data_IF_991253974894
#
_entry.id   IF_991253974894
#
_cell.length_a   1.000
_cell.length_b   1.000
_cell.length_c   1.000
_cell.angle_alpha   90.00
_cell.angle_beta   90.00
_cell.angle_gamma   90.00
#
_symmetry.space_group_name_H-M   'P 1'
#
loop_
_entity.id
_entity.type
_entity.pdbx_description
1 polymer ?
#
# COMPACT_ATOMS: atom_id res chain seq x y z
N UNK A 1 13.51 -12.18 8.33
CA UNK A 1 13.87 -10.81 7.90
C UNK A 1 12.49 -10.20 7.91
N UNK A 2 11.54 -9.12 8.42
CA UNK A 2 10.54 -8.80 8.48
C UNK A 2 10.24 -7.11 7.69
N UNK A 3 10.07 -6.70 6.34
CA UNK A 3 10.03 -5.47 5.95
C UNK A 3 8.22 -5.26 6.03
N UNK A 4 8.29 -3.93 6.00
CA UNK A 4 6.86 -3.36 5.85
C UNK A 4 7.15 -1.88 4.95
N UNK A 5 6.32 -2.16 4.30
CA UNK A 5 5.87 -1.26 3.22
C UNK A 5 4.33 -0.25 3.48
N UNK A 6 4.72 1.10 3.28
CA UNK A 6 3.40 1.78 3.99
C UNK A 6 3.48 3.14 2.84
N UNK A 7 2.56 3.07 2.97
CA UNK A 7 2.41 4.86 2.09
C UNK A 7 2.74 5.87 2.91
N UNK A 8 3.49 6.92 2.42
CA UNK A 8 3.94 7.79 2.92
C UNK A 8 2.49 9.45 2.79
N UNK A 9 1.84 9.73 2.34
CA UNK A 9 0.85 10.88 2.02
C UNK A 9 -0.50 10.03 2.14
N UNK A 10 -1.49 10.22 0.96
CA UNK A 10 -2.61 10.47 1.39
C UNK A 10 -2.93 9.11 0.96
N UNK A 11 -2.19 8.17 0.34
CA UNK A 11 -2.60 6.88 -0.09
C UNK A 11 -2.75 6.74 -2.17
N UNK A 12 -1.88 6.32 -2.57
CA UNK A 12 -1.30 5.78 -4.17
C UNK A 12 -0.27 6.07 -4.54
N UNK A 13 0.55 6.21 -3.99
CA UNK A 13 2.00 6.61 -3.95
C UNK A 13 2.65 4.84 -4.88
N UNK A 14 1.82 4.04 -5.04
CA UNK A 14 2.46 3.23 -6.11
C UNK A 14 3.10 1.91 -5.00
N UNK A 15 2.44 1.80 -3.82
CA UNK A 15 2.73 0.56 -3.27
C UNK A 15 2.74 -0.63 -3.64
N UNK A 16 1.96 -0.93 -4.62
CA UNK A 16 1.67 -2.09 -5.77
C UNK A 16 2.65 -2.35 -6.51
N UNK A 17 3.66 -1.81 -6.93
CA UNK A 17 4.51 -1.23 -8.04
C UNK A 17 5.54 -1.93 -6.87
N UNK A 18 6.00 -1.36 -5.73
CA UNK A 18 7.25 -1.36 -5.19
C UNK A 18 7.01 -2.84 -4.51
N UNK A 19 5.65 -2.82 -4.16
CA UNK A 19 5.85 -4.34 -3.32
C UNK A 19 5.84 -5.80 -4.18
N UNK A 20 5.11 -5.50 -5.77
CA UNK A 20 5.48 -6.49 -6.82
C UNK A 20 6.90 -6.57 -7.86
N UNK A 21 7.90 -5.90 -6.85
CA UNK A 21 9.04 -5.15 -7.60
C UNK A 21 9.90 -6.38 -6.40
N UNK A 22 9.75 -5.98 -5.29
CA UNK A 22 10.21 -6.84 -4.05
C UNK A 22 9.91 -8.31 -4.16
N UNK A 23 8.70 -7.88 -4.83
CA UNK A 23 8.04 -9.80 -4.87
C UNK A 23 9.00 -10.87 -5.58
N UNK A 24 9.45 -10.19 -6.81
CA UNK A 24 10.31 -10.67 -7.87
C UNK A 24 11.65 -10.48 -7.41
N UNK A 25 12.19 -9.24 -6.98
CA UNK A 25 13.71 -9.51 -7.10
C UNK A 25 14.22 -9.64 -5.55
N UNK A 26 13.52 -10.01 -4.40
CA UNK A 26 13.98 -10.40 -3.09
C UNK A 26 13.38 -11.86 -2.46
N UNK A 27 12.01 -12.20 -3.26
CA UNK A 27 11.53 -14.14 -3.58
C UNK A 27 10.91 -13.93 -1.99
N UNK A 28 10.41 -13.39 -1.16
CA UNK A 28 10.05 -13.24 -0.03
C UNK A 28 8.82 -14.84 -0.16
N UNK A 29 9.57 -15.69 1.66
CA UNK A 29 8.15 -16.54 1.27
C UNK A 29 7.32 -16.05 1.48
N UNK A 30 6.70 -15.54 2.23
CA UNK A 30 5.68 -14.43 2.52
C UNK A 30 5.30 -13.59 2.51
N UNK A 31 4.08 -12.68 1.41
CA UNK A 31 3.91 -11.27 1.66
C UNK A 31 2.83 -11.38 1.82
N UNK A 32 2.02 -10.49 2.71
CA UNK A 32 1.17 -10.49 3.98
C UNK A 32 0.63 -8.95 3.49
N UNK A 33 -1.05 -8.72 3.49
CA UNK A 33 -1.39 -7.82 2.75
C UNK A 33 -2.90 -7.40 4.76
N UNK A 34 -2.68 -6.11 4.57
CA UNK A 34 -3.45 -5.21 5.60
C UNK A 34 -4.08 -4.34 5.30
N UNK A 35 -4.96 -4.05 6.00
CA UNK A 35 -6.39 -3.22 5.71
C UNK A 35 -7.56 -3.47 5.07
N UNK A 36 -7.93 -2.73 4.18
CA UNK A 36 -9.42 -3.71 3.35
C UNK A 36 -9.56 -3.52 2.03
N UNK A 37 -10.51 -3.30 0.85
CA UNK A 37 -10.86 -3.82 -0.27
C UNK A 37 -11.09 -2.06 -1.02
N UNK A 38 -11.17 -1.25 0.29
CA UNK A 38 -11.02 0.32 -0.47
C UNK A 38 -9.85 0.81 -0.94
N UNK A 39 -8.57 0.37 -0.86
CA UNK A 39 -7.64 0.64 -1.48
C UNK A 39 -6.95 -0.17 -2.33
N UNK A 40 -7.01 -0.04 -3.70
CA UNK A 40 -6.76 -0.72 -4.49
C UNK A 40 -5.35 -0.15 -5.63
N UNK A 41 -4.51 -1.31 -5.55
CA UNK A 41 -2.78 -1.33 -6.21
C UNK A 41 -3.16 -1.26 -7.36
N UNK A 42 -2.51 -1.10 -8.36
CA UNK A 42 -2.59 -1.27 -9.52
C UNK A 42 -0.85 -2.05 -9.73
N UNK A 43 -0.88 -3.83 -10.26
CA UNK A 43 0.54 -3.64 -10.82
C UNK A 43 0.80 -4.37 -12.20
N UNK A 44 1.90 -4.02 -12.89
CA UNK A 44 2.02 -3.91 -14.16
C UNK A 44 3.61 -4.74 -14.28
N UNK A 45 2.83 -6.35 -14.92
CA UNK A 45 4.22 -6.76 -15.50
C UNK A 45 3.73 -7.91 -16.34
N UNK A 46 5.30 -8.02 -16.98
CA UNK A 46 4.88 -8.95 -18.54
C UNK A 46 3.61 -8.73 -19.16
N UNK A 47 3.49 -7.29 -19.53
CA UNK A 47 2.75 -6.79 -20.11
C UNK A 47 1.48 -6.93 -19.89
N UNK A 48 1.08 -7.57 -18.47
CA UNK A 48 -0.44 -7.24 -18.08
C UNK A 48 -0.47 -6.67 -16.69
N UNK A 49 -1.60 -5.95 -16.66
CA UNK A 49 -1.81 -5.21 -15.42
C UNK A 49 -3.15 -5.90 -14.55
N UNK A 50 -2.86 -5.61 -13.83
CA UNK A 50 -3.67 -6.13 -12.64
C UNK A 50 -4.55 -5.10 -11.71
N UNK A 51 -5.63 -5.10 -11.23
CA UNK A 51 -5.62 -3.97 -10.25
C UNK A 51 -6.39 -4.56 -8.83
N UNK A 52 -5.52 -5.00 -7.60
CA UNK A 52 -5.72 -6.06 -6.61
C UNK A 52 -5.76 -5.42 -5.42
N UNK A 53 -7.09 -5.81 -4.89
CA UNK A 53 -7.33 -5.01 -3.38
C UNK A 53 -6.95 -5.89 -2.07
N UNK A 54 -6.93 -7.31 -2.48
CA UNK A 54 -7.26 -8.12 -1.31
C UNK A 54 -5.65 -8.68 -1.28
N UNK A 55 -5.15 -9.14 -2.39
CA UNK A 55 -4.18 -10.15 -2.47
C UNK A 55 -2.58 -9.08 -2.42
N UNK A 56 -1.91 -9.73 -1.62
CA UNK A 56 -0.93 -8.99 -2.12
C UNK A 56 -0.05 -9.08 -2.91
N UNK A 57 -0.04 -7.39 -3.70
CA UNK A 57 1.03 -7.46 -4.83
C UNK A 57 2.21 -8.29 -5.22
N UNK A 58 2.77 -8.88 -4.15
CA UNK A 58 3.63 -10.03 -3.94
C UNK A 58 2.84 -10.97 -5.04
N UNK A 59 2.00 -11.14 -5.88
CA UNK A 59 1.66 -12.43 -6.21
C UNK A 59 1.88 -12.81 -7.43
N UNK A 60 2.83 -11.53 -8.03
CA UNK A 60 4.05 -11.98 -9.87
C UNK A 60 4.61 -13.00 -9.40
N UNK A 61 5.40 -13.00 -7.66
CA UNK A 61 5.85 -14.45 -7.57
C UNK A 61 5.45 -15.29 -7.33
N UNK A 62 5.95 -16.80 -7.91
CA UNK A 62 4.70 -18.05 -7.89
C UNK A 62 5.33 -18.86 -6.88
N UNK A 63 6.53 -18.63 -6.08
CA UNK A 63 6.75 -19.12 -4.88
C UNK A 63 6.39 -18.53 -3.71
N UNK A 64 5.80 -17.25 -3.73
CA UNK A 64 5.46 -16.34 -2.45
C UNK A 64 4.11 -16.91 -2.08
N UNK A 65 4.11 -17.47 -0.40
CA UNK A 65 3.07 -17.45 0.00
C UNK A 65 2.41 -16.08 0.41
N UNK A 66 0.74 -15.97 -0.07
CA UNK A 66 0.04 -14.77 0.18
C UNK A 66 -1.01 -14.88 1.46
N UNK A 67 -0.88 -13.90 2.06
CA UNK A 67 -1.32 -14.21 3.48
C UNK A 67 -1.96 -12.96 3.73
N UNK A 68 -3.93 -12.81 4.27
CA UNK A 68 -4.27 -11.86 4.94
C UNK A 68 -4.44 -12.23 6.07
N UNK A 69 -3.58 -10.76 7.06
CA UNK A 69 -3.67 -11.08 8.42
C UNK A 69 -4.86 -10.77 9.39
N UNK A 70 -5.03 -11.20 10.43
CA UNK A 70 -6.03 -11.26 11.24
C UNK A 70 -7.15 -9.68 11.11
N UNK A 71 -6.05 -8.37 11.11
CA UNK A 71 -6.83 -7.03 11.03
C UNK A 71 -7.49 -7.05 9.61
N UNK A 72 -7.14 -7.81 8.56
CA UNK A 72 -7.56 -7.36 7.53
C UNK A 72 -9.49 -7.57 6.97
N UNK A 73 -9.90 -6.56 6.40
CA UNK A 73 -10.89 -6.82 5.93
C UNK A 73 -11.44 -7.22 4.38
N UNK A 74 -11.99 -8.25 3.98
CA UNK A 74 -12.29 -8.74 2.88
C UNK A 74 -13.76 -8.85 2.34
N UNK A 75 -14.04 -8.78 0.80
CA UNK A 75 -15.19 -9.56 0.51
C UNK A 75 -14.99 -10.80 -0.12
N UNK A 76 -16.01 -12.03 0.20
CA UNK A 76 -15.69 -13.12 -0.83
C UNK A 76 -15.39 -13.33 -2.11
N UNK A 77 -16.32 -12.43 -2.75
CA UNK A 77 -16.29 -11.60 -4.37
C UNK A 77 -15.31 -11.22 -4.58
N UNK A 78 -14.69 -10.23 -4.68
CA UNK A 78 -13.22 -9.86 -4.77
C UNK A 78 -12.13 -10.67 -4.57
N UNK A 79 -12.47 -11.36 -3.43
CA UNK A 79 -10.94 -12.24 -2.89
C UNK A 79 -11.17 -13.75 -4.03
N UNK A 80 -12.18 -14.08 -4.50
CA UNK A 80 -12.40 -15.48 -4.92
C UNK A 80 -12.04 -14.72 -6.68
N UNK A 81 -12.05 -13.28 -7.03
CA UNK A 81 -11.96 -13.17 -8.46
C UNK A 81 -10.23 -12.77 -8.10
N UNK A 82 -9.68 -12.18 -7.16
CA UNK A 82 -8.49 -11.80 -7.50
C UNK A 82 -7.43 -13.43 -7.13
N UNK A 83 -8.03 -14.30 -6.40
CA UNK A 83 -7.39 -16.07 -6.66
C UNK A 83 -7.44 -16.31 -7.88
N UNK A 84 -8.72 -16.22 -8.28
CA UNK A 84 -8.35 -16.71 -9.92
C UNK A 84 -7.91 -16.18 -10.98
N UNK A 85 -7.82 -14.69 -11.58
CA UNK A 85 -7.17 -13.52 -11.83
C UNK A 85 -5.60 -14.03 -11.79
N UNK A 86 -5.19 -13.92 -10.36
CA UNK A 86 -3.29 -14.22 -10.50
C UNK A 86 -3.02 -15.62 -10.07
N UNK A 87 -3.76 -16.56 -10.48
CA UNK A 87 -3.62 -18.48 -10.52
C UNK A 87 -2.91 -18.23 -8.99
N UNK A 88 -3.14 -17.98 -7.90
CA UNK A 88 -2.81 -18.47 -6.84
C UNK A 88 -3.43 -18.94 -5.71
N UNK A 89 -4.16 -20.00 -5.94
CA UNK A 89 -5.38 -20.63 -5.12
C UNK A 89 -4.39 -21.86 -4.05
N UNK A 90 -3.07 -22.05 -4.70
CA UNK A 90 -2.30 -23.42 -3.99
C UNK A 90 -1.62 -22.68 -2.66
N UNK A 91 -1.44 -21.40 -2.97
CA UNK A 91 -1.05 -20.26 -1.97
C UNK A 91 -1.03 -19.36 -1.22
N UNK A 92 -2.80 -19.26 -1.13
CA UNK A 92 -3.13 -18.38 -0.05
C UNK A 92 -3.75 -18.67 1.33
N UNK A 93 -3.12 -18.06 2.14
CA UNK A 93 -3.66 -18.10 3.63
C UNK A 93 -4.36 -17.35 4.37
N UNK A 94 -5.28 -17.14 5.05
CA UNK A 94 -6.23 -16.43 5.20
C UNK A 94 -6.26 -16.80 7.16
N UNK A 95 -5.83 -15.47 7.89
CA UNK A 95 -6.60 -16.14 9.04
C UNK A 95 -7.77 -15.73 9.48
N UNK A 96 -8.15 -16.94 10.41
CA UNK A 96 -9.49 -16.85 10.87
C UNK A 96 -10.52 -15.88 11.36
N UNK A 97 -9.67 -14.77 11.70
CA UNK A 97 -10.16 -13.45 12.22
C UNK A 97 -10.22 -12.43 10.89
N UNK A 98 -10.05 -12.46 9.90
CA UNK A 98 -9.90 -11.48 8.62
C UNK A 98 -12.02 -11.56 8.75
N UNK A 99 -11.88 -10.27 8.85
CA UNK A 99 -13.50 -9.63 9.03
C UNK A 99 -13.91 -9.70 7.00
N UNK A 100 -15.19 -10.16 7.42
CA UNK A 100 -15.85 -10.46 5.78
C UNK A 100 -17.09 -9.32 6.11
N UNK A 101 -16.88 -8.58 4.53
CA UNK A 101 -17.84 -7.45 4.28
C UNK A 101 -18.72 -7.88 3.74
N UNK A 102 -19.84 -7.74 4.23
CA UNK A 102 -20.59 -8.00 2.72
C UNK A 102 -22.26 -6.95 2.05
N UNK A 103 -22.76 -7.44 1.25
CA UNK A 103 -23.47 -6.45 0.88
C UNK A 103 -24.22 -5.47 1.57
N UNK A 104 -24.83 -5.85 3.22
CA UNK A 104 -25.01 -4.81 3.64
C UNK A 104 -23.89 -3.58 4.40
N UNK A 105 -23.01 -4.08 4.89
CA UNK A 105 -22.29 -3.21 5.01
C UNK A 105 -21.71 -2.32 3.96
N UNK A 106 -21.94 -2.27 2.90
CA UNK A 106 -21.57 -1.79 1.32
C UNK A 106 -23.16 -0.96 1.45
N UNK A 107 -24.13 -1.63 1.56
CA UNK A 107 -25.10 -0.78 1.36
C UNK A 107 -25.54 0.47 2.74
N UNK A 108 -25.01 0.18 3.78
CA UNK A 108 -25.03 0.84 4.68
C UNK A 108 -24.08 1.95 4.82
N UNK A 109 -22.81 1.34 4.37
CA UNK A 109 -22.17 2.82 3.97
C UNK A 109 -22.45 3.69 2.50
N UNK A 110 -23.40 3.26 1.75
CA UNK A 110 -23.78 3.86 0.10
C UNK A 110 -24.34 5.02 1.26
N UNK A 111 -25.23 4.63 1.58
CA UNK A 111 -26.76 5.23 2.11
C UNK A 111 -26.47 6.38 3.36
N UNK A 112 -25.53 5.73 3.78
CA UNK A 112 -24.91 7.22 5.02
C UNK A 112 -24.20 8.41 4.09
N UNK A 113 -25.38 9.44 4.12
CA UNK A 113 -24.21 10.86 3.36
C UNK A 113 -23.75 11.48 3.59
N UNK A 114 -23.58 11.31 5.22
CA UNK A 114 -22.30 11.94 5.90
C UNK A 114 -21.02 11.11 5.69
N UNK A 115 -20.75 9.97 5.21
CA UNK A 115 -19.65 9.10 4.82
C UNK A 115 -19.33 9.24 3.50
N UNK A 116 -20.54 9.61 2.37
CA UNK A 116 -20.86 9.65 1.00
C UNK A 116 -20.15 11.12 0.45
N UNK A 117 -20.46 11.72 1.24
CA UNK A 117 -20.51 13.37 0.88
C UNK A 117 -19.46 14.15 1.15
N UNK A 118 -19.40 14.08 3.10
CA UNK A 118 -18.71 14.78 3.75
C UNK A 118 -17.29 14.24 3.36
N UNK A 119 -17.21 13.07 4.36
CA UNK A 119 -15.53 12.28 4.35
C UNK A 119 -15.68 12.41 2.95
N UNK A 120 -16.37 11.43 1.85
CA UNK A 120 -16.16 11.47 0.22
C UNK A 120 -15.23 9.71 0.33
N UNK A 121 -16.26 8.82 0.99
CA UNK A 121 -15.62 7.19 1.55
C UNK A 121 -16.06 7.03 0.18
N UNK A 122 -15.39 5.48 -0.14
CA UNK A 122 -15.48 4.53 -1.48
C UNK A 122 -16.32 3.62 -1.34
N UNK A 123 -17.44 3.58 -0.77
CA UNK A 123 -18.42 3.17 -0.81
C UNK A 123 -18.16 1.62 -0.61
N UNK A 124 -17.35 0.90 -0.06
CA UNK A 124 -17.14 -0.46 -0.27
C UNK A 124 -17.21 -1.48 1.49
N UNK A 125 -18.38 -0.65 2.17
CA UNK A 125 -18.59 -0.89 3.31
C UNK A 125 -17.25 -0.89 4.24
N UNK A 126 -16.52 -0.55 4.24
CA UNK A 126 -15.40 -0.68 5.45
C UNK A 126 -15.76 0.13 5.81
N UNK A 127 -16.03 1.10 6.40
CA UNK A 127 -16.27 1.75 8.05
C UNK A 127 -17.31 1.46 8.16
N UNK A 128 -18.47 0.78 8.27
CA UNK A 128 -19.47 0.23 8.97
C UNK A 128 -19.07 -1.53 9.17
N UNK A 129 -18.57 -2.17 8.42
CA UNK A 129 -17.72 -3.57 8.86
C UNK A 129 -16.35 -3.21 10.02
N UNK A 130 -16.09 -2.53 10.19
CA UNK A 130 -14.60 -1.84 11.23
C UNK A 130 -15.41 -1.40 12.48
N UNK A 131 -16.63 -0.81 11.99
CA UNK A 131 -17.95 -0.57 13.25
C UNK A 131 -18.37 -1.78 14.07
N UNK A 132 -18.71 -2.23 12.94
CA UNK A 132 -19.29 -3.46 13.81
C UNK A 132 -18.34 -5.04 13.86
N UNK A 133 -17.28 -4.63 13.58
CA UNK A 133 -15.83 -5.64 14.54
C UNK A 133 -15.95 -4.74 15.41
N UNK A 134 -15.68 -3.21 15.87
CA UNK A 134 -15.55 -2.98 17.28
C UNK A 134 -16.76 -3.01 18.22
N UNK A 135 -18.21 -3.57 17.84
CA UNK A 135 -19.06 -3.56 18.32
C UNK A 135 -19.15 -5.03 18.46
N UNK A 136 -18.46 -6.33 18.03
CA UNK A 136 -18.47 -7.65 18.09
C UNK A 136 -19.29 -8.38 17.20
N UNK A 137 -20.04 -7.72 15.92
CA UNK A 137 -20.91 -8.54 15.63
C UNK A 137 -20.20 -8.71 14.09
N UNK A 138 -19.38 -8.69 13.60
CA UNK A 138 -18.78 -8.51 12.31
C UNK A 138 -18.58 -9.92 12.32
N UNK A 139 -18.97 -10.82 11.02
CA UNK A 139 -18.51 -12.03 10.61
C UNK A 139 -17.17 -12.53 10.13
N UNK A 140 -16.59 -12.82 10.60
CA UNK A 140 -15.60 -13.12 10.29
C UNK A 140 -14.89 -14.63 9.79
N UNK A 141 -13.70 -15.04 8.88
CA UNK A 141 -13.64 -15.77 7.87
C UNK A 141 -13.91 -17.30 8.27
N UNK A 142 -13.50 -17.78 9.25
CA UNK A 142 -14.30 -18.99 10.49
C UNK A 142 -15.70 -18.92 10.37
N UNK A 143 -16.13 -18.40 9.92
CA UNK A 143 -18.03 -17.80 9.57
C UNK A 143 -18.41 -18.78 8.46
N UNK A 144 -17.65 -18.94 7.57
CA UNK A 144 -17.50 -19.37 6.00
C UNK A 144 -16.95 -20.60 5.15
N UNK A 145 -17.64 -21.70 5.14
CA UNK A 145 -17.30 -23.00 4.91
C UNK A 145 -16.12 -22.66 3.67
N UNK A 146 -16.56 -21.97 2.60
CA UNK A 146 -15.71 -21.60 0.78
C UNK A 146 -14.48 -21.03 2.01
N UNK A 147 -14.09 -20.81 2.66
CA UNK A 147 -12.76 -20.25 3.62
C UNK A 147 -11.70 -21.27 3.88
N UNK A 148 -12.81 -22.55 4.32
CA UNK A 148 -12.45 -23.66 5.14
C UNK A 148 -10.74 -23.55 4.73
N UNK A 149 -10.45 -23.95 3.88
CA UNK A 149 -9.24 -24.60 3.21
C UNK A 149 -8.03 -23.79 2.82
N UNK A 150 -8.35 -22.46 3.28
CA UNK A 150 -7.49 -21.49 3.56
C UNK A 150 -7.11 -21.01 4.27
N UNK A 151 -8.05 -21.38 5.87
CA UNK A 151 -7.40 -20.73 7.30
C UNK A 151 -6.27 -21.18 8.28
N UNK A 152 -5.62 -20.55 8.60
CA UNK A 152 -4.76 -20.75 9.53
C UNK A 152 -4.51 -19.89 10.30
N UNK A 153 -3.64 -19.73 11.51
CA UNK A 153 -3.20 -19.13 12.76
C UNK A 153 -1.99 -18.57 11.83
N UNK A 154 -2.21 -17.03 11.71
CA UNK A 154 -1.27 -16.24 10.92
C UNK A 154 -0.10 -15.64 11.79
N UNK A 155 -0.68 -15.37 12.89
CA UNK A 155 0.26 -14.72 13.71
C UNK A 155 1.72 -16.00 13.92
N UNK A 156 1.14 -17.20 14.59
CA UNK A 156 1.93 -18.01 15.21
C UNK A 156 2.91 -18.74 13.84
N UNK A 157 2.55 -18.81 12.79
CA UNK A 157 3.26 -19.34 11.57
C UNK A 157 3.98 -18.29 11.21
N UNK A 158 3.61 -16.85 10.81
CA UNK A 158 4.33 -15.75 10.65
C UNK A 158 5.52 -15.82 11.85
N UNK A 159 5.41 -15.70 12.83
CA UNK A 159 6.48 -15.77 13.80
C UNK A 159 7.28 -16.82 13.63
N UNK A 160 6.75 -17.78 13.83
CA UNK A 160 7.96 -19.02 13.75
C UNK A 160 8.79 -19.20 12.34
N UNK A 161 8.52 -18.63 10.99
CA UNK A 161 8.97 -18.57 9.94
C UNK A 161 10.35 -17.08 10.24
N UNK A 162 9.68 -16.26 11.12
CA UNK A 162 10.85 -15.59 11.65
C UNK A 162 12.08 -15.62 12.23
N UNK A 163 11.88 -16.91 12.96
CA UNK A 163 12.49 -17.37 13.84
C UNK A 163 13.06 -18.29 12.94
N UNK A 164 13.04 -19.35 11.62
CA UNK A 164 13.93 -19.57 10.67
C UNK A 164 14.07 -18.70 9.70
N UNK A 165 14.44 -17.28 10.04
CA UNK A 165 15.06 -16.20 8.80
C UNK A 165 14.06 -16.03 7.72
N UNK A 166 12.89 -16.72 7.82
CA UNK A 166 12.28 -16.51 6.49
C UNK A 166 11.70 -15.03 5.98
N UNK A 167 12.19 -14.54 4.93
CA UNK A 167 11.77 -13.43 4.77
C UNK A 167 10.50 -13.37 4.67
N UNK A 168 10.22 -11.92 4.70
CA UNK A 168 8.12 -11.30 5.21
C UNK A 168 8.25 -10.08 4.48
N UNK A 169 7.53 -9.80 3.42
CA UNK A 169 6.65 -8.57 2.64
C UNK A 169 5.75 -7.82 3.53
N UNK A 170 5.34 -7.52 4.20
CA UNK A 170 3.98 -7.05 4.78
C UNK A 170 3.38 -5.61 3.49
N UNK A 171 3.15 -5.28 3.10
CA UNK A 171 2.25 -4.33 2.26
C UNK A 171 0.93 -3.83 3.09
N UNK A 172 1.21 -2.64 3.67
CA UNK A 172 0.08 -2.15 3.88
C UNK A 172 -1.10 -1.21 3.20
N UNK A 173 -1.79 -0.85 3.75
CA UNK A 173 -2.66 0.43 3.35
C UNK A 173 -2.91 1.37 4.32
N UNK A 174 -3.93 2.49 3.88
CA UNK A 174 -3.88 3.49 2.98
C UNK A 174 -2.26 4.08 2.93
N UNK A 175 -2.20 5.30 2.77
CA UNK A 175 -1.26 6.35 3.02
C UNK A 175 -1.34 7.02 4.37
N UNK A 176 -0.02 7.21 5.54
CA UNK A 176 -0.02 7.95 6.24
C UNK A 176 -0.89 8.57 7.28
N UNK A 177 -1.32 10.01 6.23
CA UNK A 177 -2.42 11.06 6.54
C UNK A 177 -3.63 10.60 6.07
N UNK A 178 -3.95 8.88 5.73
CA UNK A 178 -5.10 8.61 5.85
C UNK A 178 -5.52 7.97 7.04
N UNK A 179 -4.33 8.19 8.26
CA UNK A 179 -4.67 7.36 9.14
C UNK A 179 -5.83 7.74 9.91
N UNK A 180 -6.64 6.92 10.53
CA UNK A 180 -7.55 7.36 11.70
C UNK A 180 -7.36 8.25 12.53
N UNK A 181 -5.94 7.96 13.25
CA UNK A 181 -5.56 8.71 14.44
C UNK A 181 -4.72 10.16 14.18
N UNK A 182 -3.83 9.94 13.39
CA UNK A 182 -2.91 10.60 12.66
C UNK A 182 -3.06 11.17 11.03
N UNK A 183 -4.25 11.27 10.42
CA UNK A 183 -4.45 12.14 9.34
C UNK A 183 -5.69 12.87 9.42
N UNK A 184 -5.72 13.87 8.46
CA UNK A 184 -6.91 15.02 8.50
C UNK A 184 -7.97 14.52 9.08
N UNK A 185 -8.77 13.96 10.63
CA UNK A 185 -9.57 13.94 10.82
C UNK A 185 -10.76 14.91 10.43
N UNK A 186 -12.21 14.40 9.69
CA UNK A 186 -12.63 13.45 9.42
C UNK A 186 -12.40 12.94 8.15
N UNK A 187 -11.71 13.32 7.46
CA UNK A 187 -11.29 12.88 6.25
C UNK A 187 -10.05 11.99 5.97
N UNK A 188 -10.40 10.92 6.79
CA UNK A 188 -9.68 9.41 6.80
C UNK A 188 -10.52 8.46 6.46
N UNK A 189 -9.21 7.51 6.88
CA UNK A 189 -9.89 6.06 6.80
C UNK A 189 -10.29 5.68 7.97
N UNK A 190 -11.06 4.55 8.39
CA UNK A 190 -11.62 3.41 9.58
C UNK A 190 -10.10 3.06 10.34
N UNK A 191 -9.19 3.51 10.09
CA UNK A 191 -7.78 2.03 10.50
C UNK A 191 -6.49 3.23 10.67
N UNK A 192 -6.00 2.58 11.07
CA UNK A 192 -4.39 3.33 11.76
C UNK A 192 -3.47 2.49 10.51
N UNK A 193 -3.23 3.78 9.01
CA UNK A 193 -2.54 3.14 8.16
C UNK A 193 -0.86 3.30 8.38
N UNK A 194 -0.23 3.78 9.66
CA UNK A 194 1.53 3.72 10.21
C UNK A 194 1.66 2.09 9.89
N UNK A 195 2.99 2.33 10.20
CA UNK A 195 3.72 0.65 10.43
C UNK A 195 3.34 0.08 11.94
N UNK A 196 2.80 1.01 12.52
CA UNK A 196 2.58 0.80 14.29
C UNK A 196 1.08 0.09 14.00
N UNK A 197 0.37 0.94 13.12
CA UNK A 197 -0.87 0.40 13.01
C UNK A 197 -0.75 -0.98 12.14
N UNK A 198 -0.24 -1.71 11.21
CA UNK A 198 0.04 -2.49 10.29
C UNK A 198 0.47 -3.64 11.10
N UNK A 199 1.57 -3.45 11.89
CA UNK A 199 1.95 -4.69 13.06
C UNK A 199 1.24 -4.99 13.91
N UNK A 200 0.23 -4.28 14.29
CA UNK A 200 -1.26 -4.51 15.09
C UNK A 200 -2.21 -5.27 14.33
N UNK A 201 -2.32 -4.61 13.06
CA UNK A 201 -3.35 -6.04 12.63
C UNK A 201 -2.63 -7.49 11.74
N UNK A 202 -1.67 -7.12 11.97
CA UNK A 202 -0.40 -8.78 11.46
C UNK A 202 -0.43 -9.85 13.12
N UNK A 203 -0.17 -8.84 13.89
CA UNK A 203 0.01 -9.29 15.24
C UNK A 203 1.22 -10.07 15.33
N UNK A 204 1.95 -9.72 14.74
CA UNK A 204 3.69 -9.16 15.47
C UNK A 204 4.13 -8.19 16.32
N UNK A 205 5.08 -8.50 17.13
CA UNK A 205 5.57 -7.75 17.81
C UNK A 205 6.38 -6.69 17.13
N UNK A 206 7.16 -5.70 17.56
CA UNK A 206 7.68 -4.29 16.80
C UNK A 206 9.74 -4.88 16.77
N UNK A 207 9.79 -5.59 17.73
CA UNK A 207 10.96 -6.49 17.84
C UNK A 207 11.14 -6.87 16.86
N UNK A 208 10.65 -7.12 15.85
CA UNK A 208 11.14 -8.52 14.85
C UNK A 208 11.15 -7.84 13.57
N UNK A 209 11.02 -6.21 13.53
CA UNK A 209 11.06 -5.53 12.24
C UNK A 209 12.13 -4.91 12.11
N UNK A 210 12.44 -5.47 10.36
CA UNK A 210 13.95 -4.83 9.83
C UNK A 210 13.89 -4.22 9.38
N UNK A 211 13.17 -3.65 8.42
CA UNK A 211 12.93 -1.89 7.42
C UNK A 211 11.52 -1.91 7.60
N UNK A 212 11.57 -0.97 7.48
CA UNK A 212 9.92 0.00 7.43
C UNK A 212 10.65 1.19 6.12
N UNK A 213 9.68 0.91 4.90
CA UNK A 213 9.90 1.15 3.50
C UNK A 213 9.11 2.05 3.43
N UNK A 214 9.11 3.80 3.51
CA UNK A 214 7.83 4.50 3.67
C UNK A 214 8.01 5.08 1.77
N UNK A 215 6.73 4.77 1.10
CA UNK A 215 6.60 4.89 -0.03
C UNK A 215 5.99 6.19 -0.45
N UNK A 216 6.38 7.43 -0.92
CA UNK A 216 6.57 8.49 -1.53
C UNK A 216 6.03 8.50 -3.02
N UNK A 217 5.13 9.43 -3.93
CA UNK A 217 5.13 9.40 -5.01
C UNK A 217 5.71 11.00 -5.52
N UNK A 218 6.37 11.37 -6.57
CA UNK A 218 7.02 12.15 -6.93
C UNK A 218 6.47 13.46 -6.72
N UNK A 219 5.22 13.58 -6.51
CA UNK A 219 4.24 15.05 -5.86
C UNK A 219 3.31 13.86 -5.11
N UNK A 220 2.24 14.94 -4.44
CA UNK A 220 1.28 14.52 -3.76
C UNK A 220 -0.26 14.73 -4.50
N UNK A 221 -0.72 13.64 -4.27
CA UNK A 221 -2.12 13.44 -4.85
C UNK A 221 -3.05 12.89 -3.37
N UNK A 222 -4.38 13.26 -4.01
CA UNK A 222 -5.47 13.20 -2.51
C UNK A 222 -6.46 12.82 -3.66
N UNK A 223 -7.54 11.88 -3.28
CA UNK A 223 -8.90 11.34 -3.33
C UNK A 223 -9.92 12.39 -2.34
N UNK A 224 -11.06 12.53 -2.84
CA UNK A 224 -11.95 13.67 -2.33
C UNK A 224 -11.53 14.27 -1.17
N UNK A 225 -12.32 14.98 -0.16
CA UNK A 225 -11.96 16.18 0.70
C UNK A 225 -11.05 15.98 1.50
N UNK A 226 -11.05 17.17 2.18
CA UNK A 226 -10.25 17.82 3.08
C UNK A 226 -8.64 18.64 2.47
N UNK A 227 -8.11 19.05 3.25
CA UNK A 227 -6.89 20.03 3.21
C UNK A 227 -6.00 19.53 2.44
N UNK A 228 -5.66 20.75 1.07
CA UNK A 228 -4.26 19.77 0.52
C UNK A 228 -3.56 21.00 0.17
N UNK A 229 -2.13 21.17 0.42
CA UNK A 229 -1.38 22.20 0.76
C UNK A 229 -0.67 22.57 -0.54
N UNK A 230 -0.96 23.82 -1.08
CA UNK A 230 0.13 23.92 -2.56
C UNK A 230 -1.03 23.20 -4.01
N UNK A 231 -2.29 22.89 -3.13
CA UNK A 231 -2.91 21.91 -4.58
C UNK A 231 -3.15 22.79 -5.85
N UNK A 232 -2.76 22.52 -6.86
CA UNK A 232 -2.61 23.18 -8.33
C UNK A 232 -3.83 22.55 -8.52
N UNK A 233 -4.45 24.05 -9.27
CA UNK A 233 -6.02 24.06 -10.50
C UNK A 233 -5.58 22.91 -11.52
N UNK A 234 -7.00 22.71 -12.10
CA UNK A 234 -7.37 21.56 -13.07
C UNK A 234 -6.38 22.10 -14.26
N UNK A 235 -6.18 22.80 -14.79
CA UNK A 235 -5.04 23.71 -15.81
C UNK A 235 -3.69 22.99 -15.74
N UNK A 236 -3.33 23.39 -14.79
CA UNK A 236 -1.67 23.25 -14.40
C UNK A 236 -1.23 22.23 -13.84
N UNK A 237 -2.13 21.12 -13.12
CA UNK A 237 -2.05 19.95 -13.41
C UNK A 237 -1.83 19.31 -14.78
N UNK A 238 -3.10 19.35 -15.06
CA UNK A 238 -3.07 18.96 -16.76
C UNK A 238 -1.68 19.59 -17.43
N UNK A 239 -1.45 20.49 -17.57
CA UNK A 239 -0.55 21.26 -18.11
C UNK A 239 0.89 20.22 -18.14
N UNK A 240 1.33 19.83 -16.63
CA UNK A 240 2.22 19.10 -16.24
C UNK A 240 2.19 17.35 -15.86
N UNK A 241 0.98 17.07 -16.80
CA UNK A 241 0.52 15.59 -17.27
C UNK A 241 0.60 14.76 -15.52
N UNK A 242 -0.01 14.97 -14.30
CA UNK A 242 -0.15 14.75 -13.51
C UNK A 242 -1.42 14.24 -12.89
N UNK A 243 -2.41 14.90 -13.86
CA UNK A 243 -3.93 14.07 -13.88
C UNK A 243 -3.85 12.44 -13.51
N UNK A 244 -4.60 12.22 -12.44
CA UNK A 244 -4.92 10.68 -12.18
C UNK A 244 -6.51 10.24 -11.86
N UNK A 245 -6.96 9.03 -12.15
CA UNK A 245 -8.05 8.58 -11.73
C UNK A 245 -7.87 7.62 -10.54
N UNK A 246 -8.57 7.73 -9.81
CA UNK A 246 -9.04 6.56 -8.59
C UNK A 246 -9.00 5.57 -8.75
N UNK A 247 -8.36 4.04 -8.65
CA UNK A 247 -8.67 2.90 -8.72
C UNK A 247 -9.92 2.23 -8.96
N UNK A 248 -10.24 2.59 -7.15
CA UNK A 248 -11.73 1.69 -6.72
C UNK A 248 -12.83 2.55 -7.16
N UNK A 249 -12.97 4.06 -7.39
CA UNK A 249 -13.74 4.87 -6.63
C UNK A 249 -14.11 5.90 -8.56
N UNK A 250 -13.07 5.51 -9.19
CA UNK A 250 -12.99 6.36 -10.80
C UNK A 250 -13.17 7.76 -10.70
N UNK A 251 -12.67 8.41 -9.16
CA UNK A 251 -12.82 9.63 -8.80
C UNK A 251 -11.18 10.21 -9.67
N UNK A 252 -11.37 11.63 -10.08
CA UNK A 252 -10.16 12.51 -10.49
C UNK A 252 -9.61 12.51 -8.85
N UNK A 253 -8.06 13.03 -8.97
CA UNK A 253 -7.31 12.76 -8.15
C UNK A 253 -6.88 14.49 -7.97
N UNK A 254 -6.76 14.93 -7.16
CA UNK A 254 -6.24 16.54 -6.72
C UNK A 254 -4.53 16.10 -6.49
N UNK A 255 -4.30 17.22 -6.92
CA UNK A 255 -2.50 16.94 -7.23
C UNK A 255 -2.08 18.32 -6.58
N UNK A 256 -0.64 17.98 -5.85
CA UNK A 256 -0.19 19.45 -5.46
C UNK A 256 1.63 18.77 -5.51
N UNK A 257 2.76 19.98 -5.75
CA UNK A 257 4.11 19.53 -5.73
C UNK A 257 4.44 18.36 -4.67
N UNK A 258 5.72 17.86 -4.25
CA UNK A 258 6.06 17.06 -3.32
C UNK A 258 6.44 17.83 -2.43
N UNK A 259 5.62 17.53 -0.95
CA UNK A 259 5.49 18.27 0.25
C UNK A 259 6.77 17.39 1.26
N UNK A 260 7.27 18.38 1.40
CA UNK A 260 9.02 18.06 2.22
C UNK A 260 8.44 17.96 3.50
N UNK A 261 7.62 18.78 4.21
CA UNK A 261 7.05 18.64 5.48
C UNK A 261 6.53 17.45 6.15
N UNK A 262 5.46 17.03 5.39
CA UNK A 262 4.72 16.06 5.14
C UNK A 262 5.27 14.65 5.16
N UNK A 263 6.30 14.94 4.49
CA UNK A 263 7.52 13.40 3.89
C UNK A 263 8.24 13.23 5.23
N UNK A 264 9.20 14.30 6.08
CA UNK A 264 9.59 14.56 7.35
C UNK A 264 8.52 13.88 8.25
N UNK A 265 7.42 14.43 8.83
CA UNK A 265 6.51 13.63 9.21
C UNK A 265 5.84 12.32 8.78
N UNK A 266 5.40 11.80 7.88
CA UNK A 266 5.63 10.53 7.42
C UNK A 266 6.86 9.44 8.13
N UNK A 267 7.80 10.12 7.63
CA UNK A 267 9.33 8.96 7.82
C UNK A 267 9.27 9.13 9.90
N UNK A 268 8.89 10.07 10.46
CA UNK A 268 9.21 10.11 11.54
C UNK A 268 7.70 9.07 12.67
N UNK A 269 6.73 9.05 12.31
CA UNK A 269 5.62 8.80 12.83
C UNK A 269 5.81 6.87 12.45
N UNK A 270 6.16 6.65 11.30
CA UNK A 270 6.97 5.58 10.51
C UNK A 270 8.28 4.77 10.63
N UNK A 271 8.99 5.35 11.24
CA UNK A 271 10.50 5.06 11.88
C UNK A 271 11.00 4.63 10.56
N UNK A 272 11.11 5.42 9.50
CA UNK A 272 11.28 4.64 8.24
C UNK A 272 12.58 4.53 8.12
N UNK A 273 12.85 3.47 7.93
CA UNK A 273 14.76 3.17 7.30
C UNK A 273 15.24 3.53 6.57
N UNK A 274 13.98 3.16 5.15
CA UNK A 274 14.46 3.74 3.59
C UNK A 274 12.89 4.28 3.28
N UNK A 275 13.86 4.65 1.72
CA UNK A 275 12.84 5.69 1.54
C UNK A 275 12.48 4.86 -0.16
N UNK A 276 11.11 5.12 -0.71
CA UNK A 276 10.68 4.67 -2.27
C UNK A 276 10.32 5.29 -2.83
N UNK A 277 10.48 6.15 -3.78
CA UNK A 277 9.90 7.20 -4.57
C UNK A 277 9.35 6.71 -5.86
N UNK A 278 8.47 6.78 -5.92
CA UNK A 278 7.49 6.34 -7.21
C UNK A 278 6.97 7.60 -8.21
N UNK A 279 7.15 7.66 -9.44
CA UNK A 279 6.49 8.49 -10.87
C UNK A 279 7.50 9.36 -11.20
N UNK A 280 8.88 9.04 -11.24
CA UNK A 280 10.13 9.85 -11.10
C UNK A 280 9.07 10.21 -12.62
N UNK A 281 9.56 9.62 -13.77
CA UNK A 281 9.21 9.97 -15.33
C UNK A 281 8.24 11.08 -15.31
N UNK A 282 7.17 10.59 -14.39
CA UNK A 282 6.41 12.25 -14.44
C UNK A 282 6.89 13.29 -14.32
N UNK A 283 7.28 13.32 -13.36
CA UNK A 283 8.55 14.90 -13.12
C UNK A 283 9.28 14.94 -14.22
N UNK A 284 10.11 14.13 -14.50
CA UNK A 284 11.81 13.66 -15.19
C UNK A 284 11.02 12.65 -16.18
N UNK A 285 10.50 13.15 -17.51
CA UNK A 285 10.68 12.42 -18.58
C UNK A 285 11.22 11.88 -19.26
N UNK A 286 12.56 12.27 -19.14
CA UNK A 286 13.76 11.28 -19.40
C UNK A 286 14.19 10.37 -18.48
N UNK A 287 13.74 10.16 -17.49
CA UNK A 287 13.60 8.93 -16.55
C UNK A 287 12.93 7.87 -16.98
N UNK A 288 12.26 7.89 -17.46
CA UNK A 288 11.08 6.77 -18.04
C UNK A 288 11.55 5.56 -18.53
N UNK A 289 11.79 4.72 -17.72
CA UNK A 289 11.87 3.32 -17.83
C UNK A 289 13.56 3.06 -17.36
N UNK A 290 14.10 3.72 -17.10
CA UNK A 290 15.41 3.93 -16.66
C UNK A 290 15.52 2.45 -15.36
N UNK A 291 16.52 1.99 -15.63
CA UNK A 291 16.75 1.20 -14.67
C UNK A 291 18.41 0.86 -13.56
N UNK A 292 19.01 1.83 -14.66
CA UNK A 292 20.38 2.16 -14.16
C UNK A 292 20.49 3.44 -13.23
N UNK A 293 20.83 4.22 -12.15
CA UNK A 293 21.00 5.67 -11.45
C UNK A 293 21.93 6.08 -12.87
N UNK A 294 22.70 5.53 -12.73
CA UNK A 294 23.86 6.66 -13.67
C UNK A 294 23.49 6.75 -14.88
N UNK A 295 22.44 6.12 -15.28
CA UNK A 295 21.57 6.20 -16.75
C UNK A 295 20.22 8.12 -16.56
N UNK A 296 19.97 8.06 -15.22
CA UNK A 296 18.72 9.07 -14.78
C UNK A 296 19.45 10.64 -15.78
N UNK A 297 18.85 11.47 -16.04
CA UNK A 297 18.97 12.69 -16.28
C UNK A 297 19.94 13.26 -14.91
N UNK A 298 20.56 14.30 -15.37
CA UNK A 298 21.16 14.96 -14.23
C UNK A 298 20.26 15.92 -13.14
N UNK A 299 19.20 16.31 -13.88
CA UNK A 299 18.34 17.24 -12.82
C UNK A 299 17.60 16.27 -11.66
N UNK A 300 17.02 14.98 -12.60
CA UNK A 300 16.53 13.93 -11.54
C UNK A 300 17.55 13.57 -10.51
N UNK A 301 18.83 13.00 -10.74
CA UNK A 301 19.90 12.38 -10.02
C UNK A 301 19.86 13.89 -8.81
N UNK A 302 20.18 15.10 -8.98
CA UNK A 302 19.87 16.46 -8.29
C UNK A 302 19.04 16.36 -7.41
N UNK A 303 17.81 16.36 -7.87
CA UNK A 303 16.30 16.12 -6.91
C UNK A 303 16.76 14.94 -6.05
N UNK A 304 16.48 13.95 -6.62
CA UNK A 304 16.71 12.62 -5.31
C UNK A 304 17.93 13.22 -4.22
N UNK A 305 19.13 13.52 -5.06
CA UNK A 305 20.06 14.27 -3.75
C UNK A 305 19.00 14.78 -2.87
N UNK A 306 19.29 16.10 -3.33
CA UNK A 306 18.72 17.24 -2.38
C UNK A 306 17.25 16.91 -1.78
N UNK A 307 16.54 15.63 -2.40
CA UNK A 307 15.86 15.15 -1.47
C UNK A 307 16.29 14.25 -0.47
N UNK A 308 16.93 13.68 -0.38
CA UNK A 308 17.26 12.73 0.51
C UNK A 308 18.54 13.33 1.18
N UNK A 309 19.20 14.58 1.12
CA UNK A 309 20.02 15.26 2.14
C UNK A 309 19.12 15.92 2.86
N UNK A 310 17.62 16.23 2.54
CA UNK A 310 16.77 16.88 2.74
C UNK A 310 15.50 16.04 3.89
N UNK A 311 15.35 15.06 3.63
CA UNK A 311 14.66 13.78 4.69
C UNK A 311 15.74 13.09 5.26
N UNK A 312 16.79 12.98 5.24
CA UNK A 312 17.88 12.48 6.29
C UNK A 312 17.68 10.96 6.58
N UNK A 313 17.01 10.03 5.55
CA UNK A 313 17.02 8.99 5.18
C UNK A 313 17.00 8.38 4.05
N UNK A 314 17.94 7.35 3.91
CA UNK A 314 18.05 6.77 2.54
C UNK A 314 17.11 6.41 1.66
N UNK A 315 16.55 7.07 0.28
CA UNK A 315 16.07 7.00 -0.99
C UNK A 315 16.55 5.79 -1.76
N UNK A 316 16.28 4.33 -1.35
CA UNK A 316 16.83 2.98 -1.54
C UNK A 316 16.35 2.12 -2.80
N UNK A 317 14.54 2.71 -2.96
CA UNK A 317 14.19 2.33 -4.59
C UNK A 317 13.46 3.43 -5.18
N UNK A 318 13.40 3.72 -6.47
CA UNK A 318 13.18 4.40 -7.56
C UNK A 318 12.41 4.17 -8.20
N UNK A 319 10.94 3.88 -8.78
CA UNK A 319 10.28 3.71 -9.79
C UNK A 319 9.71 4.71 -10.90
N UNK A 320 10.44 4.19 -11.79
CA UNK A 320 11.08 4.79 -13.33
C UNK A 320 9.39 4.82 -14.47
N UNK A 321 8.53 4.24 -13.68
CA UNK A 321 7.29 3.68 -15.13
C UNK A 321 6.76 2.92 -14.43
N UNK A 322 5.70 2.35 -15.26
CA UNK A 322 4.54 1.51 -14.60
C UNK A 322 4.48 0.32 -14.26
N UNK A 323 5.64 -0.88 -15.25
CA UNK A 323 6.53 -1.87 -15.10
C UNK A 323 7.16 -1.82 -13.76
N UNK A 324 6.69 -3.13 -13.27
CA UNK A 324 7.49 -3.46 -11.98
C UNK A 324 8.74 -3.43 -11.89
N UNK A 325 9.52 -4.36 -12.86
CA UNK A 325 10.79 -3.89 -13.29
C UNK A 325 11.58 -2.43 -13.95
N UNK A 326 10.73 -1.38 -13.88
CA UNK A 326 10.52 -0.10 -14.81
C UNK A 326 11.44 0.21 -13.10
N UNK A 327 12.59 0.07 -12.23
CA UNK A 327 12.99 0.02 -11.42
C UNK A 327 14.15 0.39 -10.53
N UNK A 328 14.74 1.39 -10.01
CA UNK A 328 16.09 1.35 -9.82
C UNK A 328 16.20 1.21 -8.19
N UNK A 329 17.20 0.23 -7.94
CA UNK A 329 17.25 -0.24 -6.48
C UNK A 329 18.86 -0.02 -6.17
N UNK A 330 19.01 0.83 -4.98
CA UNK A 330 20.14 1.32 -4.72
C UNK A 330 20.51 0.82 -3.15
N UNK A 331 19.68 -0.45 -2.20
CA UNK A 331 20.01 -1.05 -1.41
C UNK A 331 21.35 -1.08 -0.74
N UNK A 332 21.61 -2.19 -2.09
CA UNK A 332 23.09 -2.62 -2.01
C UNK A 332 24.22 -1.45 -1.79
N UNK A 333 24.23 -0.30 -2.59
CA UNK A 333 24.73 0.49 -2.70
C UNK A 333 24.62 1.42 -1.06
N UNK A 334 23.33 1.66 -0.94
CA UNK A 334 23.15 2.85 0.28
C UNK A 334 23.04 2.23 1.62
N UNK A 335 22.68 0.87 1.60
CA UNK A 335 22.62 0.47 3.12
C UNK A 335 23.20 -1.33 3.57
N UNK A 336 23.87 -1.45 2.41
CA UNK A 336 24.33 -2.64 2.04
C UNK A 336 23.34 -3.93 2.57
N UNK A 337 22.21 -4.18 1.71
CA UNK A 337 21.66 -5.15 1.90
C UNK A 337 21.76 -6.12 0.94
N UNK A 338 21.59 -7.64 0.50
CA UNK A 338 22.31 -8.31 0.14
C UNK A 338 20.64 -8.86 -1.29
#
# INVERSE_FOLDING_TARGET
>A
MLDILVGGFYGDEGKGKIASYLGINDSPNYAVRTGSINAGHTVVFNNKTWKIRILPSAFVNKSTKLVLAPGALTSLEQLFNEIKSTDSDNRVIIDSHVGIITDKEIKDERNDENLMKMVGSTGQGVGYAEARRILRILKLAKDYKELENYIANVPDMLIDELQKDSRILIEGTQGTFLSLYHGEYPYVTSRNSTASGVLSEIGIGPKYVNNIIVVFKSFVTRVGNGYLENELNEEDAKKLGLTEIATVTGRKRRVAPFNVKLAKESIRLNSATQIAITKLDTLFKDSYKVRNYSNLPLEAKKWIEDLEEELKVPITIIGTGEDSMDTIDLRKEKIGEE
#
